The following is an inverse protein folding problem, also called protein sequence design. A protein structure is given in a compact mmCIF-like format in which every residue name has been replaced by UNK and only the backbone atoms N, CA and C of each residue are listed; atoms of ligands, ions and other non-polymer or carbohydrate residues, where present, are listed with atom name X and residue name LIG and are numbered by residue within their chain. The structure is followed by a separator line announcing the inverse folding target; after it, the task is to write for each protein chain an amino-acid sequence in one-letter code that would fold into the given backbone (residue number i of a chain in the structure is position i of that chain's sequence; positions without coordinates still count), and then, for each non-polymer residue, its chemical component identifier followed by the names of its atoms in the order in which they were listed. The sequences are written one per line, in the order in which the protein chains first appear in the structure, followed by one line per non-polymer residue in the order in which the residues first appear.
data_IF_063610750343
#
_entry.id   IF_063610750343
#
_cell.length_a   1.000
_cell.length_b   1.000
_cell.length_c   1.000
_cell.angle_alpha   90.00
_cell.angle_beta   90.00
_cell.angle_gamma   90.00
#
_symmetry.space_group_name_H-M   'P 1'
#
loop_
_entity.id
_entity.type
_entity.pdbx_description
1 polymer ?
2 non-polymer ?
3 water ?
#
# COMPACT_ATOMS: atom_id res chain seq x y z
N UNK A 2 -21.80 8.29 18.85
CA UNK A 2 -23.07 8.64 19.50
C UNK A 2 -22.93 9.66 20.64
N UNK A 3 -21.80 10.42 20.66
CA UNK A 3 -21.49 11.47 21.65
C UNK A 3 -20.81 12.65 20.94
N UNK A 4 -20.40 13.69 21.70
CA UNK A 4 -19.73 14.86 21.14
C UNK A 4 -18.21 14.77 21.30
N UNK A 5 -17.59 13.65 20.90
CA UNK A 5 -16.13 13.49 21.00
C UNK A 5 -15.44 14.30 19.91
N UNK A 6 -14.45 15.11 20.31
CA UNK A 6 -13.68 15.97 19.41
C UNK A 6 -12.17 15.73 19.51
N UNK A 7 -11.47 16.16 18.45
CA UNK A 7 -10.02 16.17 18.31
C UNK A 7 -9.66 17.60 17.91
N UNK A 8 -8.59 18.16 18.49
CA UNK A 8 -8.08 19.48 18.14
C UNK A 8 -6.74 19.29 17.45
N UNK A 9 -6.63 19.82 16.23
CA UNK A 9 -5.41 19.77 15.40
C UNK A 9 -5.18 21.20 14.97
N UNK A 10 -4.03 21.79 15.40
CA UNK A 10 -3.60 23.18 15.09
C UNK A 10 -4.71 24.23 15.39
N UNK A 11 -5.47 24.02 16.48
CA UNK A 11 -6.56 24.89 16.90
C UNK A 11 -7.89 24.64 16.18
N UNK A 12 -7.89 23.74 15.18
CA UNK A 12 -9.08 23.39 14.40
C UNK A 12 -9.76 22.19 15.02
N UNK A 13 -11.06 22.34 15.33
CA UNK A 13 -11.87 21.30 15.95
C UNK A 13 -12.50 20.38 14.91
N UNK A 14 -12.39 19.06 15.16
CA UNK A 14 -12.94 18.01 14.32
C UNK A 14 -13.75 17.06 15.16
N UNK A 15 -15.03 16.91 14.84
CA UNK A 15 -15.90 15.99 15.56
C UNK A 15 -15.77 14.57 14.98
N UNK A 16 -15.50 13.59 15.86
CA UNK A 16 -15.34 12.17 15.51
C UNK A 16 -16.67 11.57 15.06
N UNK A 17 -16.66 10.91 13.89
CA UNK A 17 -17.84 10.22 13.37
C UNK A 17 -17.77 8.76 13.86
N UNK A 18 -16.67 8.06 13.52
CA UNK A 18 -16.36 6.67 13.94
C UNK A 18 -14.84 6.39 13.80
N UNK A 19 -14.39 5.27 14.38
CA UNK A 19 -13.03 4.77 14.31
C UNK A 19 -12.96 3.79 13.13
N UNK A 20 -12.12 4.12 12.13
CA UNK A 20 -11.92 3.34 10.88
C UNK A 20 -10.58 2.56 10.86
N UNK A 21 -9.73 2.77 11.87
CA UNK A 21 -8.42 2.13 12.02
C UNK A 21 -7.89 2.12 13.45
N UNK A 22 -7.16 1.05 13.81
CA UNK A 22 -6.53 0.82 15.13
C UNK A 22 -5.40 -0.19 14.99
N UNK A 23 -4.21 0.17 15.46
CA UNK A 23 -3.04 -0.70 15.37
C UNK A 23 -1.81 -0.17 16.05
N UNK A 24 -1.29 -0.96 16.99
CA UNK A 24 -0.10 -0.64 17.78
C UNK A 24 -0.33 0.49 18.75
N UNK A 25 0.24 1.68 18.43
CA UNK A 25 0.11 2.90 19.22
C UNK A 25 -0.59 3.99 18.40
N UNK A 26 -1.53 3.58 17.53
CA UNK A 26 -2.26 4.49 16.65
C UNK A 26 -3.74 4.11 16.44
N UNK A 27 -4.54 5.13 16.08
CA UNK A 27 -5.95 5.05 15.77
C UNK A 27 -6.23 5.96 14.57
N UNK A 28 -7.18 5.56 13.71
CA UNK A 28 -7.63 6.34 12.56
C UNK A 28 -9.15 6.56 12.73
N UNK A 29 -9.56 7.85 12.66
CA UNK A 29 -10.95 8.26 12.79
C UNK A 29 -11.49 8.95 11.56
N UNK A 30 -12.77 8.67 11.23
CA UNK A 30 -13.51 9.39 10.21
C UNK A 30 -14.09 10.58 11.00
N UNK A 31 -13.81 11.81 10.54
CA UNK A 31 -14.20 13.04 11.26
C UNK A 31 -14.92 14.05 10.37
N UNK A 32 -15.56 15.03 11.01
CA UNK A 32 -16.21 16.18 10.37
C UNK A 32 -15.51 17.44 10.86
N UNK A 33 -15.24 18.41 9.96
CA UNK A 33 -14.59 19.67 10.34
C UNK A 33 -15.66 20.75 10.67
N UNK A 34 -15.21 22.01 10.90
CA UNK A 34 -16.10 23.15 11.23
C UNK A 34 -17.18 23.40 10.16
N UNK A 35 -16.81 23.27 8.87
CA UNK A 35 -17.69 23.45 7.71
C UNK A 35 -18.43 22.16 7.28
N UNK A 36 -18.51 21.17 8.20
CA UNK A 36 -19.17 19.87 8.04
C UNK A 36 -18.64 19.01 6.85
N UNK A 37 -17.32 19.11 6.54
CA UNK A 37 -16.68 18.30 5.49
C UNK A 37 -15.98 17.09 6.14
N UNK A 38 -15.93 15.96 5.41
CA UNK A 38 -15.36 14.70 5.89
C UNK A 38 -13.87 14.56 5.56
N UNK A 39 -13.08 14.20 6.59
CA UNK A 39 -11.65 13.96 6.56
C UNK A 39 -11.34 12.75 7.42
N UNK A 40 -10.10 12.28 7.38
CA UNK A 40 -9.66 11.19 8.23
C UNK A 40 -8.55 11.75 9.09
N UNK A 41 -8.51 11.34 10.36
CA UNK A 41 -7.45 11.76 11.27
C UNK A 41 -6.74 10.53 11.78
N UNK A 42 -5.40 10.52 11.65
CA UNK A 42 -4.57 9.46 12.22
C UNK A 42 -3.93 10.02 13.47
N UNK A 43 -4.05 9.27 14.55
CA UNK A 43 -3.48 9.63 15.82
C UNK A 43 -2.39 8.65 16.15
N UNK A 44 -1.18 9.15 16.46
CA UNK A 44 -0.04 8.32 16.87
C UNK A 44 0.34 8.74 18.28
N UNK A 45 0.42 7.77 19.20
CA UNK A 45 0.85 8.00 20.58
C UNK A 45 2.36 7.77 20.63
N UNK A 46 3.13 8.83 20.96
CA UNK A 46 4.61 8.77 21.00
C UNK A 46 5.20 8.57 22.39
N UNK A 47 4.36 8.30 23.39
CA UNK A 47 4.74 8.10 24.79
C UNK A 47 5.78 7.00 25.01
N UNK A 48 5.62 5.83 24.36
CA UNK A 48 6.55 4.71 24.53
C UNK A 48 7.51 4.48 23.33
N UNK A 49 7.55 5.45 22.39
CA UNK A 49 8.39 5.40 21.19
C UNK A 49 9.85 5.73 21.48
N UNK A 50 10.78 4.93 20.92
CA UNK A 50 12.23 5.17 21.08
C UNK A 50 12.72 6.11 19.98
N UNK A 51 13.94 6.67 20.14
CA UNK A 51 14.56 7.62 19.19
C UNK A 51 14.53 7.14 17.74
N UNK A 52 14.68 5.81 17.50
CA UNK A 52 14.61 5.21 16.17
C UNK A 52 13.16 5.24 15.62
N UNK A 53 12.15 4.90 16.45
CA UNK A 53 10.72 4.91 16.06
C UNK A 53 10.23 6.35 15.82
N UNK A 54 10.71 7.29 16.62
CA UNK A 54 10.38 8.72 16.51
C UNK A 54 10.85 9.24 15.16
N UNK A 55 12.15 9.00 14.82
CA UNK A 55 12.79 9.40 13.57
C UNK A 55 12.10 8.82 12.33
N UNK A 56 11.62 7.55 12.40
CA UNK A 56 10.90 6.85 11.34
C UNK A 56 9.52 7.49 11.08
N UNK A 57 8.89 8.03 12.13
CA UNK A 57 7.60 8.72 12.02
C UNK A 57 7.81 10.12 11.45
N UNK A 58 8.88 10.81 11.88
CA UNK A 58 9.27 12.14 11.41
C UNK A 58 9.63 12.08 9.91
N UNK A 59 10.33 11.01 9.49
CA UNK A 59 10.75 10.74 8.13
C UNK A 59 9.56 10.51 7.19
N UNK A 60 8.56 9.71 7.63
CA UNK A 60 7.34 9.42 6.88
C UNK A 60 6.52 10.71 6.67
N UNK A 61 6.39 11.55 7.68
CA UNK A 61 5.68 12.84 7.61
C UNK A 61 6.34 13.80 6.61
N UNK A 62 7.68 13.86 6.60
CA UNK A 62 8.47 14.70 5.69
C UNK A 62 8.26 14.26 4.26
N UNK A 63 8.36 12.94 4.00
CA UNK A 63 8.17 12.39 2.66
C UNK A 63 6.73 12.53 2.21
N UNK A 64 5.77 12.28 3.12
CA UNK A 64 4.34 12.42 2.84
C UNK A 64 3.97 13.84 2.42
N UNK A 65 4.44 14.85 3.16
CA UNK A 65 4.18 16.26 2.83
C UNK A 65 4.87 16.70 1.53
N UNK A 66 6.06 16.16 1.23
CA UNK A 66 6.81 16.50 0.02
C UNK A 66 6.24 15.81 -1.22
N UNK A 67 6.01 14.47 -1.14
CA UNK A 67 5.57 13.64 -2.26
C UNK A 67 4.16 13.93 -2.73
N UNK A 68 3.34 14.57 -1.89
CA UNK A 68 1.96 14.95 -2.13
C UNK A 68 1.74 15.77 -3.39
N UNK A 69 2.61 16.78 -3.62
CA UNK A 69 2.56 17.64 -4.80
C UNK A 69 2.82 16.85 -6.08
N UNK A 70 3.72 15.85 -6.02
CA UNK A 70 4.13 15.01 -7.14
C UNK A 70 3.05 14.08 -7.69
N UNK A 71 2.21 13.49 -6.82
CA UNK A 71 1.21 12.54 -7.28
C UNK A 71 -0.11 12.63 -6.56
N UNK A 72 -1.21 12.47 -7.31
CA UNK A 72 -2.56 12.45 -6.76
C UNK A 72 -2.96 10.99 -6.45
N UNK A 73 -2.00 10.05 -6.55
CA UNK A 73 -2.13 8.63 -6.24
C UNK A 73 -1.48 8.32 -4.85
N UNK A 74 -1.11 9.37 -4.13
CA UNK A 74 -0.63 9.28 -2.77
C UNK A 74 -1.63 10.07 -1.94
N UNK A 75 -2.13 9.45 -0.85
CA UNK A 75 -3.07 10.01 0.14
C UNK A 75 -2.76 11.50 0.44
N UNK A 76 -3.76 12.37 0.40
CA UNK A 76 -3.58 13.80 0.62
C UNK A 76 -3.52 14.11 2.11
N UNK A 77 -2.39 14.68 2.56
CA UNK A 77 -2.16 15.14 3.92
C UNK A 77 -2.44 16.64 3.91
N UNK A 78 -3.44 17.06 4.69
CA UNK A 78 -3.86 18.45 4.75
C UNK A 78 -3.19 19.25 5.86
N UNK A 79 -2.93 18.59 7.01
CA UNK A 79 -2.33 19.22 8.18
C UNK A 79 -1.78 18.18 9.13
N UNK A 80 -0.99 18.64 10.09
CA UNK A 80 -0.41 17.77 11.09
C UNK A 80 -0.02 18.55 12.33
N UNK A 81 0.07 17.84 13.44
CA UNK A 81 0.48 18.40 14.72
C UNK A 81 1.46 17.42 15.33
N UNK A 82 2.67 17.86 15.63
CA UNK A 82 3.71 17.02 16.22
C UNK A 82 4.17 17.64 17.51
N UNK A 83 4.09 16.83 18.58
CA UNK A 83 4.61 17.16 19.90
C UNK A 83 5.42 15.93 20.34
N UNK A 84 6.03 16.00 21.51
CA UNK A 84 6.76 14.91 22.13
C UNK A 84 5.83 13.77 22.57
N UNK A 85 4.52 14.07 22.73
CA UNK A 85 3.54 13.14 23.24
C UNK A 85 2.71 12.47 22.13
N UNK A 86 2.47 13.18 21.00
CA UNK A 86 1.65 12.63 19.92
C UNK A 86 1.90 13.24 18.54
N UNK A 87 1.30 12.59 17.52
CA UNK A 87 1.17 13.06 16.15
C UNK A 87 -0.32 12.98 15.82
N UNK A 88 -0.86 14.03 15.20
CA UNK A 88 -2.18 14.08 14.60
C UNK A 88 -1.95 14.43 13.13
N UNK A 89 -2.46 13.60 12.22
CA UNK A 89 -2.39 13.78 10.76
C UNK A 89 -3.80 13.90 10.20
N UNK A 90 -4.13 15.05 9.58
CA UNK A 90 -5.42 15.31 8.94
C UNK A 90 -5.23 14.94 7.47
N UNK A 91 -5.95 13.89 7.03
CA UNK A 91 -5.89 13.31 5.70
C UNK A 91 -7.21 13.28 4.98
N UNK A 92 -7.15 12.93 3.68
CA UNK A 92 -8.36 12.76 2.87
C UNK A 92 -9.04 11.46 3.32
N UNK A 93 -10.35 11.42 3.21
CA UNK A 93 -11.02 10.20 3.59
C UNK A 93 -11.34 9.33 2.38
N UNK A 94 -10.82 8.10 2.42
CA UNK A 94 -11.11 7.09 1.42
C UNK A 94 -12.36 6.34 1.82
N UNK A 95 -13.00 5.63 0.88
CA UNK A 95 -14.22 4.87 1.15
C UNK A 95 -13.88 3.61 1.96
N UNK A 96 -12.77 2.93 1.60
CA UNK A 96 -12.31 1.66 2.18
C UNK A 96 -10.89 1.35 1.65
N UNK A 97 -10.15 0.47 2.36
CA UNK A 97 -8.83 0.01 1.91
C UNK A 97 -9.02 -1.13 0.91
N UNK A 98 -8.00 -1.40 0.07
CA UNK A 98 -8.07 -2.45 -0.96
C UNK A 98 -8.21 -3.88 -0.39
N UNK A 99 -7.53 -4.19 0.72
CA UNK A 99 -7.54 -5.52 1.37
C UNK A 99 -8.93 -5.97 1.79
N UNK A 100 -9.73 -5.03 2.34
CA UNK A 100 -11.11 -5.25 2.78
C UNK A 100 -12.03 -5.43 1.58
N UNK A 101 -11.89 -4.56 0.54
CA UNK A 101 -12.65 -4.59 -0.71
C UNK A 101 -12.47 -5.91 -1.46
N UNK A 102 -11.24 -6.45 -1.46
CA UNK A 102 -10.91 -7.71 -2.13
C UNK A 102 -11.46 -8.95 -1.41
N UNK A 103 -11.62 -8.87 -0.08
CA UNK A 103 -12.16 -9.96 0.77
C UNK A 103 -13.64 -10.24 0.50
N UNK A 104 -14.38 -9.24 -0.02
CA UNK A 104 -15.81 -9.35 -0.35
C UNK A 104 -16.07 -9.41 -1.89
N UNK A 105 -15.02 -9.71 -2.67
CA UNK A 105 -15.07 -9.79 -4.14
C UNK A 105 -15.19 -11.23 -4.62
N UNK A 108 -13.14 -9.39 -9.90
CA UNK A 108 -13.11 -7.98 -10.30
C UNK A 108 -13.33 -7.82 -11.82
N UNK A 109 -13.84 -6.63 -12.20
CA UNK A 109 -14.09 -6.17 -13.57
C UNK A 109 -12.73 -6.01 -14.31
N UNK A 110 -12.58 -6.38 -15.60
CA UNK A 110 -11.25 -6.25 -16.26
C UNK A 110 -10.75 -4.82 -16.42
N UNK A 111 -11.70 -3.88 -16.63
CA UNK A 111 -11.43 -2.46 -16.77
C UNK A 111 -11.00 -1.86 -15.42
N UNK A 112 -11.61 -2.33 -14.30
CA UNK A 112 -11.30 -1.91 -12.93
C UNK A 112 -9.92 -2.41 -12.49
N UNK A 113 -9.57 -3.67 -12.86
CA UNK A 113 -8.27 -4.29 -12.52
C UNK A 113 -7.10 -3.52 -13.19
N UNK A 114 -7.27 -3.12 -14.45
CA UNK A 114 -6.29 -2.35 -15.22
C UNK A 114 -6.18 -0.93 -14.64
N UNK A 115 -7.34 -0.29 -14.36
CA UNK A 115 -7.43 1.06 -13.80
C UNK A 115 -6.72 1.12 -12.46
N UNK A 116 -6.92 0.09 -11.62
CA UNK A 116 -6.27 0.00 -10.31
C UNK A 116 -4.76 -0.21 -10.45
N UNK A 117 -4.33 -1.13 -11.36
CA UNK A 117 -2.92 -1.43 -11.64
C UNK A 117 -2.14 -0.18 -12.02
N UNK A 118 -2.73 0.67 -12.91
CA UNK A 118 -2.14 1.94 -13.35
C UNK A 118 -1.88 2.88 -12.16
N UNK A 119 -2.85 2.96 -11.21
CA UNK A 119 -2.76 3.78 -9.98
C UNK A 119 -1.61 3.31 -9.10
N UNK A 120 -1.47 1.99 -8.91
CA UNK A 120 -0.43 1.36 -8.10
C UNK A 120 0.94 1.62 -8.67
N UNK A 121 1.08 1.47 -10.02
CA UNK A 121 2.33 1.71 -10.73
C UNK A 121 2.74 3.16 -10.61
N UNK A 122 1.77 4.10 -10.79
CA UNK A 122 2.05 5.52 -10.66
C UNK A 122 2.57 5.83 -9.25
N UNK A 123 1.88 5.31 -8.19
CA UNK A 123 2.24 5.52 -6.77
C UNK A 123 3.64 4.99 -6.38
N UNK A 124 3.96 3.72 -6.73
CA UNK A 124 5.24 3.06 -6.45
C UNK A 124 6.34 3.70 -7.26
N UNK A 125 6.03 4.13 -8.48
CA UNK A 125 6.98 4.83 -9.35
C UNK A 125 7.40 6.13 -8.68
N UNK A 126 6.42 6.90 -8.16
CA UNK A 126 6.63 8.17 -7.45
C UNK A 126 7.48 8.03 -6.21
N UNK A 127 7.36 6.92 -5.44
CA UNK A 127 8.15 6.74 -4.22
C UNK A 127 9.58 6.31 -4.59
N UNK A 128 9.75 5.51 -5.65
CA UNK A 128 11.09 5.08 -6.14
C UNK A 128 11.94 6.24 -6.63
N UNK A 129 11.32 7.23 -7.33
CA UNK A 129 11.95 8.46 -7.84
C UNK A 129 12.55 9.31 -6.72
N UNK A 130 12.09 9.09 -5.48
CA UNK A 130 12.56 9.79 -4.27
C UNK A 130 13.40 8.90 -3.34
N UNK A 131 13.91 7.81 -3.90
CA UNK A 131 14.75 6.86 -3.18
C UNK A 131 14.05 6.03 -2.12
N UNK A 132 12.72 5.83 -2.27
CA UNK A 132 11.98 5.01 -1.32
C UNK A 132 11.61 3.68 -1.97
N UNK A 133 12.00 2.59 -1.30
CA UNK A 133 11.66 1.22 -1.67
C UNK A 133 10.87 0.69 -0.47
N UNK A 134 9.53 0.59 -0.62
CA UNK A 134 8.60 0.16 0.43
C UNK A 134 9.00 -1.14 1.12
N UNK A 135 9.40 -2.18 0.34
CA UNK A 135 9.84 -3.52 0.81
C UNK A 135 8.71 -4.39 1.42
N UNK A 136 7.64 -3.77 1.96
CA UNK A 136 6.54 -4.52 2.57
C UNK A 136 5.15 -4.13 1.97
N UNK A 137 5.03 -4.17 0.65
CA UNK A 137 3.78 -3.82 -0.02
C UNK A 137 2.76 -4.95 -0.03
N UNK A 138 1.51 -4.58 0.23
CA UNK A 138 0.33 -5.46 0.29
C UNK A 138 -0.96 -4.63 0.03
N UNK A 139 -2.15 -5.24 -0.19
CA UNK A 139 -3.35 -4.42 -0.47
C UNK A 139 -3.77 -3.44 0.62
N UNK A 140 -3.44 -3.73 1.89
CA UNK A 140 -3.74 -2.87 3.03
C UNK A 140 -3.11 -1.47 2.87
N UNK A 141 -2.03 -1.36 2.06
CA UNK A 141 -1.28 -0.13 1.77
C UNK A 141 -1.93 0.80 0.76
N UNK A 142 -3.06 0.35 0.17
CA UNK A 142 -3.81 1.09 -0.84
C UNK A 142 -5.25 1.35 -0.38
N UNK A 143 -5.73 2.57 -0.64
CA UNK A 143 -7.02 3.09 -0.27
C UNK A 143 -7.85 3.46 -1.50
N UNK A 144 -9.14 3.11 -1.51
CA UNK A 144 -10.06 3.46 -2.59
C UNK A 144 -10.66 4.84 -2.30
N UNK A 145 -10.39 5.83 -3.16
CA UNK A 145 -10.89 7.22 -3.04
C UNK A 145 -11.38 7.65 -4.41
N UNK A 146 -12.71 7.88 -4.55
CA UNK A 146 -13.37 8.31 -5.80
C UNK A 146 -12.93 7.44 -7.00
N UNK A 147 -13.18 6.14 -6.89
CA UNK A 147 -12.89 5.13 -7.91
C UNK A 147 -11.42 4.90 -8.25
N UNK A 148 -10.48 5.39 -7.43
CA UNK A 148 -9.06 5.20 -7.70
C UNK A 148 -8.29 4.80 -6.45
N UNK A 149 -7.19 4.05 -6.63
CA UNK A 149 -6.31 3.61 -5.54
C UNK A 149 -5.27 4.67 -5.21
N UNK A 150 -5.06 4.86 -3.89
CA UNK A 150 -4.06 5.81 -3.35
C UNK A 150 -3.24 5.11 -2.27
N UNK A 151 -1.89 5.26 -2.33
CA UNK A 151 -0.95 4.67 -1.37
C UNK A 151 -1.04 5.38 0.00
N UNK A 152 -1.07 4.57 1.08
CA UNK A 152 -1.25 5.00 2.48
C UNK A 152 0.07 5.19 3.23
N UNK A 153 1.02 4.25 3.09
CA UNK A 153 2.31 4.39 3.78
C UNK A 153 3.51 4.05 2.88
N UNK A 154 4.73 4.30 3.38
CA UNK A 154 5.95 4.08 2.57
C UNK A 154 6.87 2.98 3.12
N UNK A 155 6.40 2.29 4.16
CA UNK A 155 7.16 1.24 4.82
C UNK A 155 8.23 1.75 5.76
N UNK A 156 8.39 3.10 5.86
CA UNK A 156 9.40 3.79 6.69
C UNK A 156 9.13 3.58 8.21
N UNK A 157 7.86 3.71 8.64
CA UNK A 157 7.43 3.54 10.02
C UNK A 157 6.84 2.15 10.23
N UNK A 175 0.81 -11.78 7.20
CA UNK A 175 0.80 -12.42 5.88
C UNK A 175 2.20 -12.41 5.23
N UNK A 176 2.66 -13.60 4.79
CA UNK A 176 3.95 -13.81 4.13
C UNK A 176 3.68 -13.92 2.60
N UNK A 177 2.40 -13.85 2.21
CA UNK A 177 1.89 -13.95 0.84
C UNK A 177 2.54 -13.01 -0.21
N UNK A 178 2.79 -11.74 0.13
CA UNK A 178 3.33 -10.74 -0.81
C UNK A 178 4.84 -10.52 -0.69
N UNK A 179 5.52 -11.39 0.10
CA UNK A 179 6.96 -11.32 0.38
C UNK A 179 7.83 -11.84 -0.77
N UNK A 180 8.85 -11.04 -1.21
CA UNK A 180 9.70 -11.51 -2.31
C UNK A 180 10.80 -12.50 -1.90
N UNK A 181 11.37 -13.29 -2.85
CA UNK A 181 12.45 -14.24 -2.48
C UNK A 181 13.72 -13.59 -1.91
N UNK A 182 14.04 -12.33 -2.34
CA UNK A 182 15.20 -11.58 -1.87
C UNK A 182 15.13 -11.34 -0.36
N UNK A 183 13.95 -10.89 0.12
CA UNK A 183 13.65 -10.61 1.54
C UNK A 183 13.84 -11.84 2.43
N UNK A 184 13.47 -13.03 1.91
CA UNK A 184 13.63 -14.32 2.61
C UNK A 184 15.11 -14.71 2.58
N UNK A 185 15.80 -14.47 1.43
CA UNK A 185 17.22 -14.76 1.23
C UNK A 185 18.14 -13.92 2.13
N UNK A 186 17.77 -12.63 2.38
CA UNK A 186 18.52 -11.69 3.21
C UNK A 186 18.51 -12.02 4.71
N UNK A 187 17.56 -12.88 5.16
CA UNK A 187 17.43 -13.30 6.55
C UNK A 187 18.55 -14.22 7.03
N UNK A 201 16.16 -3.11 -2.88
CA UNK A 201 16.00 -3.00 -4.33
C UNK A 201 14.58 -2.64 -4.78
N UNK A 202 14.43 -1.67 -5.72
CA UNK A 202 13.08 -1.34 -6.26
C UNK A 202 12.33 -2.52 -6.87
N UNK A 203 13.06 -3.58 -7.25
CA UNK A 203 12.54 -4.82 -7.84
C UNK A 203 11.69 -5.61 -6.83
N UNK A 204 11.93 -5.41 -5.52
CA UNK A 204 11.18 -6.07 -4.45
C UNK A 204 9.73 -5.60 -4.42
N UNK A 205 9.50 -4.30 -4.73
CA UNK A 205 8.17 -3.71 -4.82
C UNK A 205 7.40 -4.24 -6.04
N UNK A 206 8.12 -4.60 -7.12
CA UNK A 206 7.59 -5.19 -8.36
C UNK A 206 6.98 -6.57 -8.07
N UNK A 207 7.66 -7.37 -7.22
CA UNK A 207 7.19 -8.70 -6.80
C UNK A 207 5.89 -8.57 -6.02
N UNK A 208 5.85 -7.63 -5.07
CA UNK A 208 4.67 -7.38 -4.23
C UNK A 208 3.51 -6.84 -5.05
N UNK A 209 3.78 -5.91 -6.00
CA UNK A 209 2.78 -5.35 -6.91
C UNK A 209 2.15 -6.46 -7.78
N UNK A 210 3.00 -7.37 -8.28
CA UNK A 210 2.59 -8.51 -9.10
C UNK A 210 1.71 -9.48 -8.36
N UNK A 211 1.98 -9.69 -7.06
CA UNK A 211 1.24 -10.55 -6.14
C UNK A 211 -0.19 -10.01 -5.95
N UNK A 212 -0.34 -8.67 -5.92
CA UNK A 212 -1.63 -7.98 -5.78
C UNK A 212 -2.43 -8.15 -7.08
N UNK A 213 -1.75 -7.99 -8.23
CA UNK A 213 -2.37 -8.18 -9.55
C UNK A 213 -2.73 -9.64 -9.80
N UNK A 214 -1.92 -10.58 -9.27
CA UNK A 214 -2.16 -12.02 -9.36
C UNK A 214 -3.41 -12.37 -8.51
N UNK A 215 -3.64 -11.62 -7.43
CA UNK A 215 -4.80 -11.80 -6.56
C UNK A 215 -6.06 -11.27 -7.27
N UNK A 216 -5.98 -10.11 -7.93
CA UNK A 216 -7.09 -9.51 -8.70
C UNK A 216 -7.37 -10.28 -10.00
N UNK A 217 -6.42 -11.09 -10.48
CA UNK A 217 -6.59 -11.86 -11.71
C UNK A 217 -7.19 -13.23 -11.43
N UNK A 218 -6.61 -13.97 -10.47
CA UNK A 218 -7.02 -15.34 -10.20
C UNK A 218 -7.88 -15.53 -8.92
N UNK A 219 -7.89 -14.53 -8.04
CA UNK A 219 -8.64 -14.60 -6.79
C UNK A 219 -7.86 -15.19 -5.65
N UNK A 220 -6.55 -15.46 -5.87
CA UNK A 220 -5.65 -16.01 -4.87
C UNK A 220 -4.19 -15.56 -5.08
N UNK A 221 -3.36 -15.66 -4.02
CA UNK A 221 -1.93 -15.34 -4.01
C UNK A 221 -1.16 -16.49 -4.71
N UNK A 222 0.03 -16.28 -5.35
CA UNK A 222 0.75 -17.42 -5.97
C UNK A 222 1.05 -18.60 -5.04
N UNK A 223 1.16 -18.34 -3.71
CA UNK A 223 1.49 -19.34 -2.70
C UNK A 223 0.40 -19.58 -1.63
N UNK A 224 -0.72 -18.80 -1.66
CA UNK A 224 -1.85 -18.86 -0.71
C UNK A 224 -2.34 -20.26 -0.36
N UNK A 225 -2.43 -21.16 -1.37
CA UNK A 225 -2.88 -22.55 -1.26
C UNK A 225 -2.27 -23.32 -0.09
N UNK A 226 -0.99 -23.05 0.23
CA UNK A 226 -0.27 -23.70 1.33
C UNK A 226 -0.72 -23.13 2.69
N UNK A 227 -1.17 -24.01 3.59
CA UNK A 227 -1.60 -23.65 4.94
C UNK A 227 -0.38 -23.50 5.85
N UNK A 228 0.58 -24.44 5.74
CA UNK A 228 1.82 -24.48 6.53
C UNK A 228 2.76 -23.34 6.07
N UNK A 229 2.79 -22.23 6.84
CA UNK A 229 3.59 -21.03 6.58
C UNK A 229 5.10 -21.29 6.49
N UNK A 230 5.60 -22.36 7.13
CA UNK A 230 7.02 -22.75 7.10
C UNK A 230 7.41 -23.28 5.72
N UNK A 231 6.53 -24.13 5.12
CA UNK A 231 6.72 -24.72 3.80
C UNK A 231 6.58 -23.66 2.71
N UNK A 232 5.69 -22.68 2.92
CA UNK A 232 5.41 -21.57 2.01
C UNK A 232 6.68 -20.77 1.68
N UNK A 233 7.52 -20.50 2.70
CA UNK A 233 8.78 -19.75 2.55
C UNK A 233 9.82 -20.50 1.71
N UNK A 234 9.81 -21.85 1.78
CA UNK A 234 10.73 -22.71 1.04
C UNK A 234 10.41 -22.70 -0.47
N UNK A 235 9.11 -22.62 -0.81
CA UNK A 235 8.61 -22.59 -2.18
C UNK A 235 8.98 -21.31 -2.94
N UNK A 236 9.02 -20.17 -2.22
CA UNK A 236 9.37 -18.85 -2.77
C UNK A 236 10.86 -18.81 -3.15
N UNK A 237 11.70 -19.52 -2.38
CA UNK A 237 13.13 -19.61 -2.61
C UNK A 237 13.50 -20.62 -3.72
N UNK A 238 12.91 -21.84 -3.70
CA UNK A 238 13.18 -22.92 -4.65
C UNK A 238 12.68 -22.65 -6.09
N UNK A 239 13.58 -22.59 -7.09
CA UNK A 239 13.14 -22.38 -8.48
C UNK A 239 12.54 -23.64 -9.12
N UNK A 240 12.77 -24.82 -8.49
CA UNK A 240 12.23 -26.13 -8.92
C UNK A 240 10.71 -26.14 -8.78
N UNK A 241 10.17 -25.21 -7.95
CA UNK A 241 8.75 -24.99 -7.71
C UNK A 241 8.33 -23.88 -8.69
N UNK A 242 7.58 -24.23 -9.74
CA UNK A 242 7.12 -23.27 -10.74
C UNK A 242 5.75 -22.72 -10.38
N UNK A 243 5.61 -21.37 -10.42
CA UNK A 243 4.34 -20.68 -10.14
C UNK A 243 3.35 -21.02 -11.25
N UNK A 244 2.10 -21.35 -10.86
CA UNK A 244 1.03 -21.69 -11.81
C UNK A 244 0.56 -20.44 -12.52
N UNK A 245 0.35 -20.52 -13.84
CA UNK A 245 -0.14 -19.39 -14.62
C UNK A 245 -1.27 -19.82 -15.55
N UNK A 246 -2.52 -20.00 -15.02
CA UNK A 246 -3.63 -20.44 -15.89
C UNK A 246 -3.92 -19.42 -16.99
N UNK A 247 -4.21 -19.93 -18.20
CA UNK A 247 -4.48 -19.13 -19.39
C UNK A 247 -5.79 -18.35 -19.26
N UNK A 248 -5.74 -17.04 -19.56
CA UNK A 248 -6.87 -16.12 -19.49
C UNK A 248 -7.03 -15.34 -20.84
N UNK A 249 -8.18 -14.66 -21.13
CA UNK A 249 -8.30 -13.93 -22.41
C UNK A 249 -7.29 -12.79 -22.58
N UNK A 250 -7.07 -12.01 -21.49
CA UNK A 250 -6.10 -10.91 -21.48
C UNK A 250 -4.67 -11.48 -21.49
N UNK A 251 -4.14 -11.73 -22.72
CA UNK A 251 -2.82 -12.30 -22.95
C UNK A 251 -1.68 -11.43 -22.40
N UNK A 252 -1.85 -10.10 -22.47
CA UNK A 252 -0.89 -9.10 -21.97
C UNK A 252 -0.78 -9.13 -20.44
N UNK A 253 -1.92 -9.33 -19.74
CA UNK A 253 -2.04 -9.42 -18.29
C UNK A 253 -1.28 -10.64 -17.77
N UNK A 254 -1.31 -11.75 -18.54
CA UNK A 254 -0.60 -13.00 -18.23
C UNK A 254 0.90 -12.76 -18.27
N UNK A 255 1.37 -12.01 -19.30
CA UNK A 255 2.79 -11.67 -19.47
C UNK A 255 3.32 -10.79 -18.33
N UNK A 256 2.53 -9.80 -17.87
CA UNK A 256 2.86 -8.89 -16.75
C UNK A 256 3.16 -9.70 -15.50
N UNK A 257 2.25 -10.62 -15.13
CA UNK A 257 2.33 -11.46 -13.94
C UNK A 257 3.58 -12.32 -13.96
N UNK A 258 3.84 -12.97 -15.11
CA UNK A 258 5.00 -13.83 -15.33
C UNK A 258 6.33 -13.05 -15.23
N UNK A 259 6.32 -11.74 -15.61
CA UNK A 259 7.46 -10.82 -15.58
C UNK A 259 7.72 -10.24 -14.18
N UNK A 260 6.63 -9.97 -13.44
CA UNK A 260 6.65 -9.47 -12.07
C UNK A 260 7.09 -10.58 -11.12
N UNK A 261 6.74 -11.84 -11.43
CA UNK A 261 7.05 -12.97 -10.56
C UNK A 261 8.26 -13.82 -11.01
N UNK A 262 9.31 -13.16 -11.54
CA UNK A 262 10.57 -13.80 -11.89
C UNK A 262 11.40 -13.79 -10.59
N UNK A 263 11.82 -14.97 -10.10
CA UNK A 263 12.57 -15.12 -8.84
C UNK A 263 13.88 -14.34 -8.79
N UNK A 264 14.58 -14.22 -9.93
CA UNK A 264 15.83 -13.45 -10.03
C UNK A 264 15.43 -11.97 -10.20
N UNK A 265 15.70 -11.06 -9.22
CA UNK A 265 15.33 -9.64 -9.40
C UNK A 265 16.00 -8.96 -10.61
N UNK A 266 17.16 -9.49 -11.06
CA UNK A 266 17.89 -9.01 -12.24
C UNK A 266 17.07 -9.29 -13.51
N UNK A 267 16.46 -10.50 -13.60
CA UNK A 267 15.60 -10.90 -14.72
C UNK A 267 14.19 -10.30 -14.65
N UNK A 268 13.72 -9.96 -13.42
CA UNK A 268 12.42 -9.36 -13.10
C UNK A 268 12.24 -8.00 -13.78
N UNK A 269 11.04 -7.72 -14.31
CA UNK A 269 10.68 -6.46 -14.98
C UNK A 269 10.81 -5.24 -14.01
N UNK A 270 11.09 -4.03 -14.54
CA UNK A 270 11.21 -2.83 -13.71
C UNK A 270 9.93 -1.98 -13.77
N UNK A 271 9.83 -0.92 -12.93
CA UNK A 271 8.70 0.01 -12.92
C UNK A 271 8.69 0.84 -14.24
N UNK A 272 9.81 1.44 -14.75
CA UNK A 272 9.75 2.15 -16.06
C UNK A 272 9.33 1.28 -17.25
N UNK A 273 9.55 -0.05 -17.14
CA UNK A 273 9.21 -1.07 -18.13
C UNK A 273 7.72 -1.39 -18.06
N UNK A 274 7.16 -1.57 -16.85
CA UNK A 274 5.74 -1.85 -16.66
C UNK A 274 4.84 -0.71 -17.15
N UNK A 275 5.34 0.54 -17.13
CA UNK A 275 4.60 1.72 -17.61
C UNK A 275 4.58 1.78 -19.13
N UNK A 276 5.48 1.02 -19.77
CA UNK A 276 5.63 0.93 -21.21
C UNK A 276 5.07 -0.39 -21.78
N UNK A 277 4.62 -1.29 -20.90
CA UNK A 277 4.08 -2.61 -21.22
C UNK A 277 2.74 -2.48 -21.97
N UNK A 278 2.48 -3.36 -22.99
CA UNK A 278 1.20 -3.29 -23.71
C UNK A 278 -0.06 -3.32 -22.83
N UNK A 279 -0.06 -4.13 -21.75
CA UNK A 279 -1.17 -4.22 -20.80
C UNK A 279 -1.64 -2.84 -20.25
N UNK A 280 -0.69 -1.95 -20.04
CA UNK A 280 -0.87 -0.58 -19.52
C UNK A 280 -1.14 0.42 -20.69
N UNK A 281 -0.66 0.10 -21.91
CA UNK A 281 -0.63 1.02 -23.05
C UNK A 281 -1.63 0.79 -24.16
N UNK A 282 -1.71 -0.44 -24.70
CA UNK A 282 -2.58 -0.78 -25.82
C UNK A 282 -3.95 -1.25 -25.30
X LIG B 1 -12.55 -4.28 7.66
X LIG B 1 -12.50 -2.89 8.10
X LIG B 1 -12.89 0.34 6.38
X LIG B 1 -11.45 -2.15 7.38
X LIG B 1 -10.88 5.35 4.95
X LIG B 1 -13.44 5.09 5.65
X LIG B 1 -11.32 -0.72 7.90
X LIG B 1 -9.32 7.10 4.81
X LIG B 1 -12.65 0.00 7.80
X LIG B 1 -8.83 5.01 5.91
X LIG B 1 -13.78 -0.80 8.42
X LIG B 1 -6.03 2.74 8.08
X LIG B 1 -13.79 -2.23 7.88
X LIG B 1 -2.71 4.40 8.21
X LIG B 1 -12.39 1.58 6.01
X LIG B 1 -11.05 1.69 5.63
X LIG B 1 -10.55 2.93 5.27
X LIG B 1 -11.36 4.06 5.31
X LIG B 1 -12.71 3.92 5.69
X LIG B 1 -13.23 2.68 6.02
X LIG B 1 -14.85 5.00 5.87
X LIG B 1 -9.64 5.85 5.22
X LIG B 1 -8.09 7.51 5.13
X LIG B 1 -7.18 6.74 5.83
X LIG B 1 -7.61 5.47 6.20
X LIG B 1 -6.74 4.55 6.95
X LIG B 1 -7.10 3.33 7.47
X LIG B 1 -4.92 3.56 7.98
X LIG B 1 -5.32 4.72 7.28
X LIG B 1 -4.37 5.71 7.05
X LIG B 1 -3.09 5.50 7.55
X LIG B 1 -3.62 3.45 8.44
#
# INVERSE_FOLDING_TARGET
GAANECISVKGRIYSILKQIGSGGSSKVFQVLNEKKQIYAIKYVNLEEADNQTLDSYRNEIAYLNKLQQHSDKIIRLYDYEITDQYIYMVMECGNIDLNSWLKKKKSIDPWERKSYWKNMLEAVHTIHQHGIVHSDLKPANFLIVDGMLKLIDFGIANQMQPDTTSVVKDSQVGTVNYMPPEAIKDMSSSRENGKSKSKISPKSDVWSLGCILYYMTYGKTPFQQIINQISKLHAIIDPNHEIEFPDIPEKDLQDVLKCCLKRDPKQRISIPELLAHPYVQIQT
DYK C N O C1 N1 O1 C2 N2 C3 N3 C4 N4 C5 N5 C6 C7 C8 C9 C10 C11 C12 C13 C14 C15 C16 C17 C18 C19 C20 C21 C22 C23
#
